data_IF_620101634406
#
_entry.id   IF_620101634406
#
_cell.length_a   1.000
_cell.length_b   1.000
_cell.length_c   1.000
_cell.angle_alpha   90.00
_cell.angle_beta   90.00
_cell.angle_gamma   90.00
#
_symmetry.space_group_name_H-M   'P 1'
#
loop_
_entity.id
_entity.type
_entity.pdbx_description
1 polymer ?
#
# COMPACT_ATOMS: atom_id res chain seq x y z
N UNK A 1 -16.88 7.72 -34.85
CA UNK A 1 -16.29 8.31 -35.69
C UNK A 1 -14.30 8.70 -35.34
N UNK A 2 -14.54 9.31 -34.08
CA UNK A 2 -12.87 9.33 -33.75
C UNK A 2 -12.10 8.15 -33.37
N UNK A 3 -12.90 6.74 -32.97
CA UNK A 3 -12.52 5.61 -32.93
C UNK A 3 -11.61 4.86 -34.25
N UNK A 4 -12.44 5.17 -34.85
CA UNK A 4 -12.07 4.24 -36.68
C UNK A 4 -10.85 4.98 -37.17
N UNK A 5 -10.53 6.58 -36.72
CA UNK A 5 -9.68 7.32 -37.41
C UNK A 5 -8.63 6.97 -36.48
N UNK A 6 -8.72 6.82 -35.50
CA UNK A 6 -7.82 6.01 -34.40
C UNK A 6 -7.31 4.77 -34.69
N UNK A 7 -8.05 3.71 -35.34
CA UNK A 7 -7.62 2.45 -35.88
C UNK A 7 -6.79 3.00 -36.79
N UNK A 8 -7.29 2.99 -37.92
CA UNK A 8 -6.72 3.75 -39.44
C UNK A 8 -5.37 4.10 -39.08
N UNK A 9 -5.32 4.79 -37.97
CA UNK A 9 -4.08 5.68 -37.49
C UNK A 9 -3.20 4.47 -37.01
N UNK A 10 -3.97 3.72 -36.37
CA UNK A 10 -2.44 2.51 -35.92
C UNK A 10 -2.78 1.38 -36.77
N UNK A 11 -3.28 1.24 -37.87
CA UNK A 11 -3.00 0.62 -38.65
C UNK A 11 -2.26 1.20 -40.10
N UNK A 12 -1.74 2.28 -40.13
CA UNK A 12 -0.90 2.85 -40.84
C UNK A 12 0.79 3.08 -40.48
N UNK A 13 0.44 2.93 -39.15
CA UNK A 13 1.32 3.48 -38.44
C UNK A 13 2.24 1.86 -38.28
N UNK A 14 2.68 1.10 -38.93
CA UNK A 14 3.62 -0.28 -38.70
C UNK A 14 4.05 -0.44 -37.21
N UNK A 15 3.58 0.29 -36.16
CA UNK A 15 3.98 -0.05 -34.79
C UNK A 15 3.67 -1.47 -34.19
N UNK A 16 4.00 -1.73 -33.20
CA UNK A 16 3.54 -3.36 -32.51
C UNK A 16 1.99 -3.04 -31.84
N UNK A 17 1.07 -1.56 -32.03
CA UNK A 17 -0.42 -2.07 -31.33
C UNK A 17 -1.03 -1.40 -32.40
N UNK A 18 -2.21 -2.36 -32.13
CA UNK A 18 -3.52 -2.48 -33.17
C UNK A 18 -4.88 -2.03 -31.95
N UNK A 19 -5.89 -0.85 -32.52
CA UNK A 19 -6.83 -0.90 -32.66
C UNK A 19 -8.00 -1.74 -32.72
N UNK A 20 -8.57 -2.84 -31.99
CA UNK A 20 -9.65 -3.57 -31.93
C UNK A 20 -11.07 -3.44 -31.46
N UNK A 21 -11.87 -3.55 -32.27
CA UNK A 21 -12.84 -3.74 -31.67
C UNK A 21 -13.84 -4.58 -31.02
N UNK A 22 -13.83 -5.58 -30.01
CA UNK A 22 -14.55 -6.74 -29.60
C UNK A 22 -15.27 -6.61 -29.72
N UNK A 23 -16.54 -5.50 -29.60
CA UNK A 23 -18.27 -5.95 -29.08
C UNK A 23 -18.26 -4.66 -29.92
N UNK A 24 -20.11 -4.46 -30.28
CA UNK A 24 -20.66 -2.98 -30.48
C UNK A 24 -19.75 -1.76 -30.36
N UNK A 25 -20.02 -1.10 -28.84
CA UNK A 25 -19.11 -0.66 -28.58
C UNK A 25 -17.88 -0.35 -27.82
N UNK A 26 -17.20 -1.30 -27.58
CA UNK A 26 -16.02 -1.98 -26.64
C UNK A 26 -14.91 -1.91 -27.66
N UNK A 27 -13.95 -1.31 -27.50
CA UNK A 27 -12.31 -1.06 -27.88
C UNK A 27 -11.56 -1.18 -27.28
N UNK A 28 -10.37 -2.10 -27.70
CA UNK A 28 -9.36 -1.93 -26.77
C UNK A 28 -8.13 -1.98 -28.22
N UNK A 29 -7.09 -1.42 -27.04
CA UNK A 29 -5.76 -1.16 -27.52
C UNK A 29 -4.83 -2.33 -27.19
N UNK A 30 -4.71 -3.10 -27.71
CA UNK A 30 -3.61 -4.42 -27.87
C UNK A 30 -2.01 -3.94 -28.47
N UNK A 31 -1.55 -5.23 -28.31
CA UNK A 31 -0.37 -6.22 -29.14
C UNK A 31 -0.70 -6.35 -29.95
N UNK A 32 -0.47 -6.18 -31.57
CA UNK A 32 -0.49 -7.23 -32.57
C UNK A 32 -0.03 -8.66 -32.38
N UNK A 33 -0.46 -9.90 -32.62
CA UNK A 33 -0.20 -10.69 -32.07
C UNK A 33 0.94 -11.39 -32.66
N UNK A 34 1.40 -11.35 -33.72
CA UNK A 34 3.40 -11.04 -34.33
C UNK A 34 4.02 -10.22 -33.42
N UNK A 35 3.86 -9.75 -32.19
CA UNK A 35 5.09 -9.30 -31.32
C UNK A 35 4.01 -9.66 -29.76
N UNK A 36 3.55 -10.41 -29.68
CA UNK A 36 2.95 -11.10 -28.42
C UNK A 36 3.80 -12.06 -28.26
N UNK A 37 4.26 -12.96 -29.13
CA UNK A 37 5.20 -14.24 -28.30
C UNK A 37 6.58 -13.07 -27.94
N UNK A 38 6.66 -12.37 -28.48
CA UNK A 38 8.20 -11.60 -28.00
C UNK A 38 8.46 -11.02 -27.12
N UNK A 39 6.95 -10.07 -26.90
CA UNK A 39 6.55 -9.89 -25.45
C UNK A 39 6.27 -10.78 -24.04
N UNK A 40 5.87 -11.56 -24.68
CA UNK A 40 5.37 -12.56 -23.24
C UNK A 40 6.92 -12.95 -23.02
N UNK A 41 7.99 -13.16 -23.60
CA UNK A 41 9.39 -13.35 -23.29
C UNK A 41 9.74 -12.73 -22.08
N UNK A 42 9.82 -11.16 -22.69
CA UNK A 42 9.92 -9.90 -21.95
C UNK A 42 9.04 -9.89 -20.42
N UNK A 43 7.75 -10.29 -20.37
CA UNK A 43 6.80 -10.31 -18.81
C UNK A 43 7.06 -10.75 -17.77
N UNK A 44 7.64 -9.80 -17.18
CA UNK A 44 8.64 -9.82 -16.19
C UNK A 44 8.36 -10.82 -14.84
N UNK A 45 6.76 -11.52 -14.98
CA UNK A 45 6.75 -12.42 -13.86
C UNK A 45 5.47 -13.70 -14.31
N UNK A 46 5.79 -14.66 -14.14
CA UNK A 46 4.99 -15.83 -14.43
C UNK A 46 3.65 -15.71 -13.27
N UNK A 47 3.50 -14.74 -12.40
CA UNK A 47 2.48 -14.97 -11.94
C UNK A 47 1.61 -13.36 -11.75
N UNK A 48 1.01 -12.92 -12.11
CA UNK A 48 -0.10 -11.86 -12.16
C UNK A 48 0.06 -11.50 -10.56
N UNK A 49 0.43 -9.79 -10.61
CA UNK A 49 -0.01 -9.27 -9.43
C UNK A 49 -1.48 -9.14 -8.54
N UNK A 50 -1.58 -9.37 -7.13
CA UNK A 50 -2.76 -9.31 -6.86
C UNK A 50 -2.92 -7.55 -6.89
N UNK A 51 -4.60 -7.07 -6.88
CA UNK A 51 -4.67 -6.08 -6.41
C UNK A 51 -4.16 -5.60 -4.73
N UNK A 52 -3.83 -6.42 -3.90
CA UNK A 52 -3.72 -6.25 -2.73
C UNK A 52 -2.29 -6.21 -2.98
N UNK A 53 -1.46 -6.86 -3.63
CA UNK A 53 -0.26 -6.52 -3.36
C UNK A 53 0.46 -5.60 -4.40
N UNK A 54 -0.14 -4.82 -5.05
CA UNK A 54 -0.19 -3.58 -6.10
C UNK A 54 -0.49 -2.46 -5.16
N UNK A 55 -1.52 -2.63 -4.41
CA UNK A 55 -2.04 -1.45 -3.18
C UNK A 55 -0.73 -1.33 -2.15
N UNK A 56 -0.13 -2.48 -1.89
CA UNK A 56 1.12 -2.51 -1.15
C UNK A 56 1.97 -1.85 -1.55
N UNK A 57 2.44 -2.37 -2.69
CA UNK A 57 3.23 -1.31 -3.39
C UNK A 57 3.48 0.10 -3.41
N UNK A 58 2.12 0.15 -3.63
CA UNK A 58 1.78 1.69 -4.08
C UNK A 58 1.76 2.31 -3.05
N UNK A 59 1.46 2.15 -1.29
CA UNK A 59 1.31 2.85 -0.02
C UNK A 59 3.19 3.00 0.23
N UNK A 60 3.74 1.74 0.11
CA UNK A 60 5.13 2.28 -0.10
C UNK A 60 5.86 3.22 -0.78
N UNK A 61 5.52 3.47 -2.32
CA UNK A 61 6.35 4.36 -3.64
C UNK A 61 5.67 5.16 -2.71
N UNK A 62 4.45 5.55 -2.24
CA UNK A 62 3.88 7.45 -1.69
C UNK A 62 4.72 7.26 -0.25
N UNK A 63 5.00 6.64 0.49
CA UNK A 63 5.47 6.69 1.70
C UNK A 63 6.30 6.51 2.25
N UNK A 64 7.21 6.55 1.20
CA UNK A 64 8.57 5.97 1.55
C UNK A 64 9.44 6.73 2.59
N UNK A 65 10.51 6.88 2.90
CA UNK A 65 11.01 5.55 3.20
C UNK A 65 9.88 4.99 4.57
N UNK A 66 9.27 3.57 4.27
CA UNK A 66 8.65 3.08 4.79
C UNK A 66 8.90 1.79 6.22
N UNK A 67 9.08 1.66 7.74
CA UNK A 67 9.37 0.80 8.30
C UNK A 67 8.37 -0.29 7.96
N UNK A 68 8.78 -1.52 8.32
CA UNK A 68 8.08 -3.17 8.61
C UNK A 68 7.23 -2.91 9.30
N UNK A 69 7.05 -2.54 10.63
CA UNK A 69 6.04 -2.44 11.30
C UNK A 69 5.20 -0.98 11.06
N UNK A 70 5.26 0.16 10.50
CA UNK A 70 4.10 1.07 9.86
C UNK A 70 3.27 0.21 9.09
N UNK A 71 4.42 -0.33 7.80
CA UNK A 71 3.76 -1.25 6.89
C UNK A 71 2.47 -2.10 7.25
N UNK A 72 3.17 -2.87 8.48
CA UNK A 72 1.81 -3.67 9.03
C UNK A 72 0.62 -3.02 9.53
N UNK A 73 0.87 -2.12 10.03
CA UNK A 73 -0.23 -0.94 10.94
C UNK A 73 -1.42 -0.73 9.62
N UNK A 74 -0.54 -0.20 8.61
CA UNK A 74 -2.23 0.06 7.51
C UNK A 74 -2.10 -0.53 6.80
N UNK A 75 -1.68 -1.80 6.38
CA UNK A 75 -2.11 -2.64 5.11
C UNK A 75 -1.94 -3.86 5.45
N UNK A 76 -2.06 -4.04 7.19
CA UNK A 76 -2.82 -5.42 7.84
C UNK A 76 -1.03 -6.31 7.76
N UNK A 77 -1.35 -7.65 8.57
CA UNK A 77 -0.46 -8.43 8.55
C UNK A 77 -0.04 -9.51 7.30
N UNK A 78 -0.48 -9.17 6.06
CA UNK A 78 0.25 -10.05 4.75
C UNK A 78 1.02 -8.97 4.12
N UNK A 79 0.91 -7.43 4.42
CA UNK A 79 1.94 -6.95 3.77
C UNK A 79 3.50 -6.64 3.78
N UNK A 80 3.90 -7.59 4.88
CA UNK A 80 5.06 -7.73 4.88
C UNK A 80 5.83 -9.00 4.21
N UNK A 81 4.18 -9.84 3.42
CA UNK A 81 4.75 -10.93 2.48
C UNK A 81 4.50 -10.53 1.30
N UNK A 82 3.70 -9.06 0.84
CA UNK A 82 3.32 -8.41 -0.15
C UNK A 82 4.87 -7.93 -0.41
N UNK A 83 5.46 -6.99 0.08
CA UNK A 83 6.69 -6.43 0.33
C UNK A 83 8.05 -7.13 -0.35
N UNK A 84 8.00 -8.78 0.50
CA UNK A 84 8.96 -9.45 -0.22
C UNK A 84 8.50 -10.23 -0.97
N UNK A 85 7.88 -9.96 -2.06
CA UNK A 85 7.63 -10.26 -3.58
C UNK A 85 8.11 -9.32 -4.02
N UNK A 86 8.11 -7.74 -3.99
CA UNK A 86 8.25 -6.97 -4.28
C UNK A 86 9.93 -6.76 -4.52
N UNK A 87 10.50 -7.30 -2.94
CA UNK A 87 11.70 -7.15 -3.22
C UNK A 87 12.57 -8.57 -3.85
N UNK A 88 12.03 -9.02 -4.30
CA UNK A 88 12.78 -9.97 -5.07
C UNK A 88 12.39 -10.30 -6.78
N UNK A 89 10.98 -9.31 -6.96
CA UNK A 89 11.14 -8.59 -8.10
C UNK A 89 11.86 -7.12 -8.05
N UNK A 90 12.88 -6.73 -7.53
CA UNK A 90 13.51 -5.97 -7.64
C UNK A 90 13.12 -4.46 -7.47
N UNK A 91 11.52 -4.08 -7.24
CA UNK A 91 11.50 -2.86 -6.97
C UNK A 91 11.05 -2.24 -6.13
N UNK A 92 11.69 -2.63 -5.00
CA UNK A 92 11.67 -2.60 -3.45
C UNK A 92 13.19 -2.79 -3.02
N UNK A 93 13.38 -1.85 -2.80
CA UNK A 93 15.02 -2.08 -1.32
C UNK A 93 14.76 -1.91 0.10
N UNK A 94 15.27 -2.38 0.94
CA UNK A 94 15.47 -2.31 2.21
C UNK A 94 17.04 -1.24 3.15
N UNK A 95 16.43 -0.32 3.18
CA UNK A 95 17.50 0.24 3.57
C UNK A 95 17.47 0.31 5.52
N UNK A 96 18.36 0.66 5.90
CA UNK A 96 18.65 0.67 7.37
C UNK A 96 18.48 2.64 7.57
N UNK A 97 17.64 3.22 7.88
CA UNK A 97 17.42 4.57 8.47
C UNK A 97 17.57 5.15 9.57
N UNK A 98 17.54 5.94 10.16
CA UNK A 98 17.83 6.19 11.68
C UNK A 98 16.83 6.93 12.41
N UNK A 99 16.03 6.58 13.12
CA UNK A 99 14.61 7.20 13.76
C UNK A 99 14.42 8.94 13.78
N UNK A 100 15.96 9.06 13.61
CA UNK A 100 15.99 10.95 13.72
C UNK A 100 15.85 11.25 12.11
N UNK A 101 15.65 10.53 11.40
CA UNK A 101 15.63 11.15 10.10
C UNK A 101 14.23 11.55 9.64
N UNK A 102 14.61 13.38 9.07
CA UNK A 102 13.96 13.97 8.64
C UNK A 102 12.42 13.34 7.94
N UNK A 103 12.75 12.63 6.55
CA UNK A 103 12.27 11.97 5.80
C UNK A 103 11.37 11.02 6.63
N UNK A 104 11.76 10.45 6.99
CA UNK A 104 11.08 9.22 8.31
C UNK A 104 10.08 9.74 9.41
N UNK A 105 10.60 10.83 10.13
CA UNK A 105 9.79 11.41 11.04
C UNK A 105 8.32 11.69 11.06
N UNK A 106 8.14 12.34 10.08
CA UNK A 106 6.68 12.83 9.76
C UNK A 106 5.80 11.52 9.35
N UNK A 107 6.44 10.46 8.84
CA UNK A 107 5.70 9.23 8.89
C UNK A 107 5.33 8.51 10.20
N UNK A 108 6.46 8.45 10.70
CA UNK A 108 6.45 8.17 12.30
C UNK A 108 5.91 9.27 13.27
N UNK A 109 5.17 9.99 13.09
CA UNK A 109 4.68 10.76 14.15
C UNK A 109 3.02 10.54 13.37
N UNK A 110 2.70 10.39 12.03
CA UNK A 110 1.36 10.19 11.83
C UNK A 110 0.85 8.63 12.19
N UNK A 111 1.87 7.78 12.46
CA UNK A 111 1.58 6.59 12.63
C UNK A 111 1.49 6.39 14.18
N UNK A 112 2.17 7.50 14.89
CA UNK A 112 1.96 7.44 16.40
C UNK A 112 0.67 8.13 16.57
N UNK A 113 0.58 8.77 15.87
CA UNK A 113 -1.19 9.10 16.60
C UNK A 113 -2.40 8.14 16.21
N UNK A 114 -1.98 8.01 15.26
CA UNK A 114 -3.23 7.01 14.02
C UNK A 114 -3.01 6.15 15.66
N UNK A 115 -1.98 5.25 15.89
CA UNK A 115 -2.44 4.15 16.35
C UNK A 115 -2.59 4.67 18.06
N UNK A 116 -2.48 5.62 18.52
CA UNK A 116 -3.17 6.39 19.78
C UNK A 116 -4.60 6.57 19.89
N UNK A 117 -4.72 6.73 18.54
CA UNK A 117 -6.11 6.91 17.99
C UNK A 117 -7.40 5.62 18.13
N UNK A 118 -7.07 5.03 17.78
CA UNK A 118 -7.28 3.12 17.84
C UNK A 118 -7.20 2.93 18.90
N UNK A 119 -5.94 2.84 19.65
CA UNK A 119 -6.00 2.36 20.75
C UNK A 119 -7.04 2.97 22.06
N UNK A 120 -7.17 4.33 21.88
CA UNK A 120 -8.07 4.64 22.82
C UNK A 120 -9.65 4.63 22.08
N UNK A 121 -10.14 4.08 21.51
CA UNK A 121 -11.25 3.52 20.77
C UNK A 121 -11.54 2.28 21.06
N UNK A 122 -10.23 1.42 21.04
CA UNK A 122 -10.74 -0.07 21.66
C UNK A 122 -10.61 -0.04 22.86
N UNK A 123 -10.10 1.17 23.76
CA UNK A 123 -10.09 1.12 25.55
C UNK A 123 -11.28 1.47 25.65
N UNK A 124 -12.54 2.58 24.88
CA UNK A 124 -13.47 2.97 25.43
C UNK A 124 -14.57 2.00 24.48
N UNK A 125 -14.04 1.19 23.81
CA UNK A 125 -14.57 -0.13 23.72
C UNK A 125 -15.27 -1.31 24.70
N UNK A 126 -13.61 -1.18 25.28
CA UNK A 126 -13.28 -2.35 26.23
C UNK A 126 -13.95 -1.54 27.85
N UNK A 127 -14.53 -0.67 27.80
CA UNK A 127 -15.03 0.11 29.30
C UNK A 127 -16.76 -0.55 28.87
N UNK A 128 -17.27 0.39 27.41
CA UNK A 128 -18.60 -0.21 27.68
C UNK A 128 -19.20 -1.27 27.77
N UNK A 129 -18.35 -2.52 27.28
CA UNK A 129 -18.44 -3.63 27.00
C UNK A 129 -18.34 -4.12 28.47
N UNK A 130 -17.75 -3.50 29.55
CA UNK A 130 -17.24 -4.04 31.07
C UNK A 130 -18.90 -3.08 31.71
N UNK A 131 -19.37 -2.01 31.07
CA UNK A 131 -19.95 -1.56 31.71
C UNK A 131 -21.10 -2.30 31.48
N UNK A 132 -21.56 -2.68 30.44
CA UNK A 132 -22.86 -3.60 30.07
C UNK A 132 -22.48 -5.01 30.90
N UNK A 133 -21.55 -5.51 31.16
CA UNK A 133 -21.30 -6.84 31.77
C UNK A 133 -22.30 -6.10 33.58
N UNK A 134 -21.66 -4.99 34.02
CA UNK A 134 -21.78 -4.56 35.18
C UNK A 134 -23.54 -4.69 35.21
N UNK A 135 -24.09 -4.16 34.74
CA UNK A 135 -25.53 -3.71 34.42
C UNK A 135 -26.40 -5.68 34.62
N UNK A 136 -25.37 -6.28 33.71
CA UNK A 136 -26.47 -7.41 33.88
C UNK A 136 -26.14 -8.86 35.12
N UNK A 137 -25.37 -7.80 36.14
CA UNK A 137 -25.73 -8.28 37.03
C UNK A 137 -24.89 -10.34 37.25
N UNK A 138 -24.25 -10.40 36.26
CA UNK A 138 -23.47 -12.05 36.52
C UNK A 138 -22.52 -11.56 37.40
N UNK A 139 -22.52 -11.90 38.67
CA UNK A 139 -21.41 -11.74 39.57
C UNK A 139 -19.95 -12.65 39.62
N UNK A 140 -20.26 -13.79 38.96
CA UNK A 140 -19.55 -15.08 38.29
C UNK A 140 -18.43 -14.88 37.03
N UNK A 141 -19.44 -14.01 36.17
CA UNK A 141 -18.63 -14.00 34.44
C UNK A 141 -17.83 -12.74 34.57
N UNK A 142 -18.13 -11.83 35.17
CA UNK A 142 -17.29 -10.94 35.74
C UNK A 142 -15.63 -10.80 36.02
N UNK A 143 -15.61 -11.81 36.87
CA UNK A 143 -14.03 -11.69 37.51
C UNK A 143 -12.81 -12.85 36.72
N UNK A 144 -14.06 -13.13 35.76
CA UNK A 144 -13.17 -14.64 34.85
C UNK A 144 -12.60 -13.55 33.66
N UNK A 145 -13.60 -12.30 32.94
CA UNK A 145 -12.63 -11.61 31.80
C UNK A 145 -12.38 -10.64 32.25
N UNK A 146 -12.72 -9.87 33.27
CA UNK A 146 -12.12 -8.65 33.73
C UNK A 146 -10.39 -9.29 34.21
N UNK A 147 -9.92 -10.17 34.97
CA UNK A 147 -8.53 -10.71 34.98
C UNK A 147 -7.84 -11.03 33.60
N UNK A 148 -8.75 -11.51 32.88
CA UNK A 148 -8.11 -11.72 31.14
C UNK A 148 -7.96 -10.64 31.03
N UNK A 149 -9.12 -9.32 30.63
CA UNK A 149 -8.77 -8.63 30.29
C UNK A 149 -7.30 -7.60 30.96
N UNK A 150 -7.16 -7.69 32.48
CA UNK A 150 -6.49 -7.17 33.06
C UNK A 150 -4.54 -7.80 32.72
N UNK A 151 -4.67 -9.18 32.58
CA UNK A 151 -3.47 -9.88 32.04
C UNK A 151 -3.43 -9.86 30.76
N UNK A 152 -4.12 -9.57 29.69
CA UNK A 152 -3.58 -9.18 28.46
C UNK A 152 -3.44 -7.74 28.44
N UNK A 153 -3.56 -6.46 29.19
CA UNK A 153 -3.09 -5.11 29.57
C UNK A 153 -1.53 -5.12 30.32
N UNK A 154 -1.14 -5.87 31.12
CA UNK A 154 -0.16 -6.24 31.54
C UNK A 154 1.27 -7.02 30.69
N UNK A 155 0.78 -7.70 29.91
CA UNK A 155 1.74 -8.61 29.06
C UNK A 155 1.74 -7.45 27.96
N UNK A 156 0.93 -6.73 27.41
CA UNK A 156 1.21 -5.75 26.45
C UNK A 156 2.38 -5.06 27.23
N UNK A 157 1.93 -4.31 28.26
CA UNK A 157 2.79 -3.42 28.69
C UNK A 157 4.35 -4.17 28.47
N UNK A 158 4.21 -4.62 29.28
CA UNK A 158 6.16 -5.53 29.37
C UNK A 158 6.68 -5.82 27.77
N UNK A 159 5.93 -5.62 26.90
CA UNK A 159 6.69 -6.35 25.71
C UNK A 159 6.72 -4.41 25.18
N UNK A 160 7.00 -3.87 25.56
CA UNK A 160 7.66 -1.81 25.45
C UNK A 160 8.99 -2.38 24.59
N UNK A 161 9.56 -3.40 24.22
CA UNK A 161 11.18 -3.65 23.41
C UNK A 161 11.15 -1.26 23.42
N UNK A 162 12.80 -1.89 23.26
CA UNK A 162 13.13 -0.90 23.67
C UNK A 162 13.49 -0.04 22.29
N UNK A 163 12.60 0.76 21.77
CA UNK A 163 12.88 1.59 20.62
C UNK A 163 14.50 1.49 19.97
N UNK A 164 14.83 0.52 18.84
CA UNK A 164 16.24 0.44 17.76
C UNK A 164 16.13 2.21 17.51
N UNK A 165 17.32 2.18 17.60
CA UNK A 165 17.58 4.02 16.77
C UNK A 165 17.54 3.46 15.73
N UNK A 166 17.96 2.40 14.97
CA UNK A 166 17.52 1.93 13.64
C UNK A 166 16.44 1.32 12.94
N UNK A 167 15.86 1.53 12.26
CA UNK A 167 14.77 1.33 11.37
C UNK A 167 15.09 0.52 9.90
N UNK A 168 14.70 -0.78 9.59
CA UNK A 168 14.81 -1.55 8.61
C UNK A 168 13.27 -0.56 7.90
N UNK A 169 13.62 0.18 7.03
CA UNK A 169 12.73 0.72 5.86
C UNK A 169 12.92 0.31 4.37
N UNK A 170 11.34 0.09 3.95
CA UNK A 170 11.09 -0.66 2.04
C UNK A 170 11.31 1.13 1.72
N UNK A 171 11.82 1.29 0.47
CA UNK A 171 12.22 1.81 -0.57
C UNK A 171 12.02 1.50 -1.90
N UNK A 172 11.09 2.29 -2.61
CA UNK A 172 11.49 2.13 -4.39
C UNK A 172 12.57 2.10 -5.09
N UNK A 173 13.01 1.25 -6.05
CA UNK A 173 14.40 0.88 -6.64
C UNK A 173 14.35 2.32 -8.19
N UNK A 174 15.07 2.20 -8.51
CA UNK A 174 15.14 2.53 -9.79
C UNK A 174 13.92 1.79 -10.79
N UNK A 175 14.19 0.85 -10.84
CA UNK A 175 13.41 -0.31 -11.45
C UNK A 175 11.91 0.15 -11.79
N UNK A 176 11.40 0.43 -10.63
CA UNK A 176 9.89 0.96 -10.44
C UNK A 176 9.63 1.95 -10.43
N UNK A 177 10.42 3.20 -10.97
CA UNK A 177 10.19 4.55 -11.72
C UNK A 177 10.26 4.28 -13.11
N UNK A 178 11.07 3.30 -14.04
CA UNK A 178 11.38 2.88 -15.32
C UNK A 178 9.66 2.29 -15.10
N UNK A 179 9.59 0.96 -14.47
CA UNK A 179 8.45 0.41 -15.11
C UNK A 179 7.31 0.82 -15.00
N UNK A 180 7.36 1.82 -14.11
CA UNK A 180 5.40 2.90 -13.82
C UNK A 180 6.15 4.11 -15.11
N UNK A 181 7.01 4.31 -15.45
CA UNK A 181 7.30 5.95 -16.13
C UNK A 181 7.18 6.86 -15.04
N UNK A 182 7.24 7.08 -13.95
CA UNK A 182 7.51 8.03 -12.89
C UNK A 182 8.95 8.79 -12.77
N UNK A 183 8.46 10.38 -12.30
CA UNK A 183 9.94 10.24 -11.38
C UNK A 183 10.41 9.69 -10.72
N UNK A 184 11.81 9.51 -10.71
CA UNK A 184 12.56 8.67 -10.18
C UNK A 184 12.56 9.55 -8.76
N UNK A 185 12.54 10.58 -8.66
CA UNK A 185 11.89 11.62 -7.18
C UNK A 185 10.79 11.52 -6.55
N UNK A 186 10.15 11.27 -5.51
CA UNK A 186 9.10 11.42 -4.50
C UNK A 186 8.84 12.72 -4.67
N UNK A 187 9.49 13.24 -4.24
CA UNK A 187 8.57 15.02 -4.13
C UNK A 187 8.52 15.28 -5.48
N UNK A 188 8.93 15.21 -6.92
CA UNK A 188 8.32 15.59 -7.88
C UNK A 188 6.89 14.51 -8.20
N UNK A 189 7.02 13.38 -7.50
CA UNK A 189 5.83 12.23 -8.08
C UNK A 189 4.72 12.79 -6.68
N UNK A 190 4.50 12.95 -5.76
CA UNK A 190 3.35 13.93 -4.82
C UNK A 190 2.91 15.19 -5.30
N UNK A 191 4.24 16.01 -5.66
CA UNK A 191 3.64 17.75 -6.40
C UNK A 191 2.66 17.25 -7.72
N UNK A 192 3.51 16.42 -8.80
CA UNK A 192 2.44 16.35 -9.82
C UNK A 192 0.97 15.52 -9.33
N UNK A 193 1.07 14.43 -8.38
CA UNK A 193 -0.53 14.37 -8.13
C UNK A 193 -1.30 14.64 -7.25
N UNK A 194 -0.06 15.81 -6.34
CA UNK A 194 -0.81 16.87 -6.20
C UNK A 194 -2.12 17.99 -7.18
N UNK A 195 -1.18 18.28 -7.97
CA UNK A 195 -1.13 19.05 -9.09
C UNK A 195 -3.22 18.63 -9.73
N UNK A 196 -2.94 16.84 -9.99
CA UNK A 196 -3.77 16.17 -11.01
C UNK A 196 -4.85 16.12 -9.93
N UNK A 197 -4.94 15.95 -8.43
CA UNK A 197 -6.29 16.14 -7.61
C UNK A 197 -6.69 17.94 -7.72
N UNK A 198 -5.89 18.44 -8.33
CA UNK A 198 -6.36 20.10 -7.88
C UNK A 198 -7.09 20.06 -8.99
N UNK A 199 -6.62 19.40 -10.40
CA UNK A 199 -7.46 19.73 -11.73
C UNK A 199 -9.01 18.76 -11.14
N UNK A 200 -8.51 17.79 -10.72
CA UNK A 200 -9.87 16.96 -10.79
C UNK A 200 -10.79 17.59 -9.77
N UNK A 201 -10.51 18.05 -8.67
CA UNK A 201 -11.56 18.78 -7.94
C UNK A 201 -11.86 19.98 -8.52
N UNK A 202 -11.61 20.31 -9.46
CA UNK A 202 -11.96 22.21 -10.35
C UNK A 202 -12.65 21.08 -11.45
N UNK A 203 -13.11 19.90 -11.94
CA UNK A 203 -13.66 19.40 -12.78
C UNK A 203 -15.18 18.88 -12.96
N UNK A 204 -15.24 18.77 -11.09
CA UNK A 204 -16.49 18.36 -10.29
C UNK A 204 -17.06 18.82 -10.04
#
# INVERSE_FOLDING_TARGET
EALLTLKANYEHFKGALQVRNVYEDYWVLELKEIFTRDVEEFYIEDEAYSRSEVMTLAFIAYSQPVPKRVLRFYRGNAASTHARKWLRAGFLESKTITRGDPVLSDLLERHGRDKNARLEEMEARIEEEIEKLKEKNDAESIQVDARDLARKKTKRKKRREKPTDRLECFITTPKFSGYFNLPGDVSTMKCELEEWRSICDMLD
#
